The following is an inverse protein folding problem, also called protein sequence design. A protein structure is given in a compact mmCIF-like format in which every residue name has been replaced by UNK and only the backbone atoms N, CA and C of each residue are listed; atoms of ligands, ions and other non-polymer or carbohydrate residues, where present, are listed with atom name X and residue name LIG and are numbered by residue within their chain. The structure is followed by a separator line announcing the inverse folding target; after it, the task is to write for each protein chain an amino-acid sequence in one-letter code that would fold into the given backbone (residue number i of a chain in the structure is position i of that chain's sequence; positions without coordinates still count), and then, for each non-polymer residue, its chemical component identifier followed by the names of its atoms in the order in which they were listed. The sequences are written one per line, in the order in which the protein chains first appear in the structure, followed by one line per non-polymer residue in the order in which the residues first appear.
data_IF_132909046180
#
_entry.id   IF_132909046180
#
_cell.length_a   1.000
_cell.length_b   1.000
_cell.length_c   1.000
_cell.angle_alpha   90.00
_cell.angle_beta   90.00
_cell.angle_gamma   90.00
#
_symmetry.space_group_name_H-M   'P 1'
#
loop_
_entity.id
_entity.type
_entity.pdbx_description
1 polymer ?
#
# COMPACT_ATOMS: atom_id res chain seq x y z
N UNK A 1 12.99 12.65 -8.48
CA UNK A 1 12.27 10.96 -8.09
C UNK A 1 11.87 11.15 -6.55
N UNK A 2 10.80 11.70 -6.10
CA UNK A 2 10.28 12.33 -4.94
C UNK A 2 10.90 11.24 -4.08
N UNK A 3 10.50 11.36 -2.55
CA UNK A 3 11.07 10.64 -1.28
C UNK A 3 9.62 10.05 -0.99
N UNK A 4 10.32 8.70 -1.43
CA UNK A 4 8.58 7.52 -1.31
C UNK A 4 8.11 7.73 -0.24
N UNK A 5 8.37 8.28 0.79
CA UNK A 5 8.21 8.49 2.36
C UNK A 5 7.97 10.40 2.42
N UNK A 6 7.53 10.36 1.76
CA UNK A 6 6.94 11.94 1.93
C UNK A 6 5.37 11.60 2.35
N UNK A 7 4.80 12.37 3.07
CA UNK A 7 3.73 12.04 4.07
C UNK A 7 3.60 10.73 4.34
N UNK A 8 4.32 10.23 4.91
CA UNK A 8 4.74 8.62 5.57
C UNK A 8 5.40 8.42 6.33
N UNK A 9 5.27 9.46 7.28
CA UNK A 9 6.72 9.57 8.31
C UNK A 9 6.64 8.31 9.07
N UNK A 10 6.23 7.47 9.49
CA UNK A 10 6.07 6.57 10.40
C UNK A 10 6.65 5.39 9.55
N UNK A 11 6.69 5.17 8.09
CA UNK A 11 7.24 4.17 6.93
C UNK A 11 8.50 4.76 7.14
N UNK A 12 9.22 5.90 7.29
CA UNK A 12 10.24 6.07 7.12
C UNK A 12 11.15 5.90 8.13
N UNK A 13 10.40 6.09 9.41
CA UNK A 13 11.13 6.08 10.65
C UNK A 13 11.22 4.23 10.49
N UNK A 14 10.47 3.81 10.27
CA UNK A 14 10.82 1.88 10.51
C UNK A 14 11.76 1.62 8.89
N UNK A 15 12.13 2.43 7.97
CA UNK A 15 12.90 1.99 7.33
C UNK A 15 14.18 2.50 7.78
N UNK A 16 14.47 3.70 8.09
CA UNK A 16 15.92 4.10 8.97
C UNK A 16 16.03 2.94 9.99
N UNK A 17 15.28 1.81 10.57
CA UNK A 17 16.10 1.48 11.69
C UNK A 17 15.67 -0.23 11.49
N UNK A 18 15.61 -0.49 10.16
CA UNK A 18 15.43 -2.12 9.42
C UNK A 18 16.64 -2.85 9.59
N UNK A 19 16.96 -4.08 10.04
CA UNK A 19 18.21 -4.64 9.98
C UNK A 19 18.44 -4.99 8.51
N UNK A 20 20.04 -5.00 8.30
CA UNK A 20 20.32 -5.28 6.99
C UNK A 20 19.73 -6.70 6.48
N UNK A 21 19.87 -8.19 6.99
CA UNK A 21 19.26 -8.81 6.64
C UNK A 21 17.79 -8.66 5.93
N UNK A 22 16.91 -7.54 6.93
CA UNK A 22 15.74 -7.78 6.15
C UNK A 22 15.47 -6.41 4.82
N UNK A 23 15.97 -5.50 4.98
CA UNK A 23 16.54 -5.00 3.75
C UNK A 23 17.17 -5.68 2.56
N UNK A 24 17.76 -6.55 2.56
CA UNK A 24 18.13 -7.49 1.88
C UNK A 24 17.12 -8.16 1.28
N UNK A 25 16.69 -8.83 1.81
CA UNK A 25 15.33 -9.71 1.78
C UNK A 25 14.15 -8.79 1.09
N UNK A 26 13.94 -7.50 1.03
CA UNK A 26 12.95 -6.95 0.42
C UNK A 26 13.45 -6.11 -0.77
N UNK A 27 14.66 -6.03 -0.97
CA UNK A 27 15.26 -5.51 -2.33
C UNK A 27 15.26 -6.51 -3.12
N UNK A 28 15.36 -8.11 -2.85
CA UNK A 28 14.67 -9.19 -3.40
C UNK A 28 14.11 -9.08 -4.04
N UNK A 29 13.13 -8.93 -3.38
CA UNK A 29 11.54 -9.26 -3.47
C UNK A 29 11.36 -8.11 -4.51
N UNK A 30 11.63 -6.56 -4.53
CA UNK A 30 11.04 -5.85 -5.49
C UNK A 30 12.13 -6.14 -6.98
N UNK A 31 13.43 -6.81 -6.98
CA UNK A 31 13.99 -6.99 -8.00
C UNK A 31 13.21 -8.14 -8.53
N UNK A 32 12.69 -9.16 -8.14
CA UNK A 32 11.94 -10.16 -8.89
C UNK A 32 10.47 -9.69 -8.93
N UNK A 33 9.80 -8.78 -8.47
CA UNK A 33 8.99 -7.31 -9.07
C UNK A 33 9.31 -7.02 -10.39
N UNK A 34 9.70 -6.26 -10.15
CA UNK A 34 10.77 -6.01 -11.50
C UNK A 34 11.02 -6.61 -12.74
N UNK A 35 11.12 -7.43 -12.52
CA UNK A 35 11.92 -8.65 -13.58
C UNK A 35 10.26 -8.97 -14.32
N UNK A 36 9.31 -9.13 -13.59
CA UNK A 36 8.16 -9.52 -14.09
C UNK A 36 7.52 -8.64 -14.59
N UNK A 37 7.62 -7.00 -14.51
CA UNK A 37 7.12 -6.11 -14.98
C UNK A 37 8.36 -5.70 -16.51
N UNK A 38 9.36 -5.87 -16.00
CA UNK A 38 10.02 -5.35 -17.19
C UNK A 38 10.02 -6.77 -18.41
N UNK A 39 9.38 -8.34 -17.73
CA UNK A 39 9.02 -8.92 -19.04
C UNK A 39 7.84 -8.25 -19.73
N UNK A 40 7.15 -7.42 -19.38
CA UNK A 40 5.70 -7.33 -19.76
C UNK A 40 5.76 -5.84 -20.32
N UNK A 41 6.70 -5.49 -20.87
CA UNK A 41 6.97 -3.98 -21.50
C UNK A 41 7.78 -4.57 -22.62
N UNK A 42 7.25 -3.61 -23.49
CA UNK A 42 7.89 -3.36 -25.07
C UNK A 42 9.58 -3.14 -24.60
N UNK A 43 10.44 -4.06 -25.71
CA UNK A 43 12.17 -4.09 -25.08
C UNK A 43 12.80 -2.22 -24.98
N UNK A 44 12.38 -1.10 -26.09
CA UNK A 44 12.35 -0.02 -25.77
C UNK A 44 12.48 0.50 -24.05
N UNK A 45 11.31 -0.23 -23.67
CA UNK A 45 11.00 0.74 -22.14
C UNK A 45 11.61 -0.18 -20.86
N UNK A 46 12.33 -1.21 -21.08
CA UNK A 46 12.69 -2.39 -20.02
C UNK A 46 14.00 -1.38 -19.47
N UNK A 47 15.04 -0.50 -20.07
CA UNK A 47 15.53 -0.05 -19.36
C UNK A 47 15.70 0.99 -18.57
N UNK A 48 14.35 1.58 -18.95
CA UNK A 48 13.74 3.18 -18.53
C UNK A 48 12.97 2.72 -17.03
N UNK A 49 12.59 1.68 -16.80
CA UNK A 49 12.32 0.99 -15.73
C UNK A 49 13.19 0.48 -14.19
N UNK A 50 13.65 1.48 -13.81
CA UNK A 50 14.96 0.82 -12.74
C UNK A 50 14.45 0.49 -11.11
N UNK A 51 13.04 0.95 -11.48
CA UNK A 51 12.12 0.18 -9.89
C UNK A 51 11.11 -0.10 -10.17
N UNK A 52 10.34 -1.16 -9.28
CA UNK A 52 8.77 -1.52 -9.66
C UNK A 52 8.11 -0.42 -9.26
N UNK A 53 7.10 -0.55 -10.40
CA UNK A 53 5.81 0.33 -10.00
C UNK A 53 5.34 0.45 -8.90
N UNK A 54 5.60 -0.20 -7.64
CA UNK A 54 4.76 -0.59 -6.39
C UNK A 54 6.12 -1.40 -5.75
N UNK A 55 7.05 -0.44 -5.27
CA UNK A 55 8.03 -1.64 -4.21
C UNK A 55 7.33 -1.39 -2.83
N UNK A 56 8.12 -2.31 -1.68
CA UNK A 56 7.38 -2.59 -0.71
C UNK A 56 7.56 -1.14 0.18
N UNK A 57 8.44 -0.37 -0.03
CA UNK A 57 8.13 0.96 0.71
C UNK A 57 7.37 2.06 0.00
N UNK A 58 6.94 1.70 -1.43
CA UNK A 58 5.69 2.88 -1.91
C UNK A 58 4.51 2.16 -1.41
N UNK A 59 4.73 0.74 -1.05
CA UNK A 59 3.29 0.14 -0.45
C UNK A 59 2.94 0.88 1.15
N UNK A 60 4.11 0.39 1.90
CA UNK A 60 4.12 1.07 3.15
C UNK A 60 3.19 2.41 3.43
N UNK A 61 3.70 3.35 2.62
CA UNK A 61 3.60 4.56 2.51
C UNK A 61 2.87 4.66 2.16
N UNK A 62 2.21 4.22 0.96
CA UNK A 62 0.55 4.86 0.15
C UNK A 62 -0.43 4.19 1.60
N UNK A 63 0.01 2.60 1.93
CA UNK A 63 -0.67 2.71 3.12
C UNK A 63 -0.76 3.69 4.04
N UNK A 64 -0.03 3.81 4.86
CA UNK A 64 0.16 4.92 5.72
C UNK A 64 -0.39 6.21 5.26
N UNK A 65 -0.74 6.85 4.15
CA UNK A 65 -1.13 7.80 3.73
C UNK A 65 -2.56 7.73 3.47
N UNK A 66 -3.02 6.77 3.12
CA UNK A 66 -4.62 6.90 2.85
C UNK A 66 -4.70 6.89 4.11
N UNK A 67 -4.01 5.77 5.57
CA UNK A 67 -4.70 5.38 6.49
C UNK A 67 -4.88 7.74 7.20
N UNK A 68 -4.02 7.92 7.45
CA UNK A 68 -4.04 9.67 7.60
C UNK A 68 -4.79 10.72 7.12
N UNK A 69 -5.19 10.41 5.74
CA UNK A 69 -5.83 10.83 4.89
C UNK A 69 -7.16 10.73 5.94
N UNK A 70 -7.90 9.31 5.98
CA UNK A 70 -9.24 8.85 6.43
C UNK A 70 -9.34 9.21 8.25
N UNK A 71 -7.77 9.48 8.96
CA UNK A 71 -7.70 9.78 10.11
C UNK A 71 -8.26 11.43 10.40
N UNK A 72 -7.82 11.95 8.82
CA UNK A 72 -8.14 13.60 9.13
C UNK A 72 -8.79 14.10 8.22
N UNK A 73 -9.58 13.35 7.84
CA UNK A 73 -10.42 13.95 6.92
C UNK A 73 -9.93 14.77 5.75
N UNK A 74 -8.87 15.18 5.30
CA UNK A 74 -8.30 16.12 4.31
C UNK A 74 -6.90 14.95 3.34
N UNK A 75 -7.59 15.33 1.91
CA UNK A 75 -6.40 14.81 0.86
C UNK A 75 -5.59 15.79 1.33
N UNK A 76 -4.24 14.48 1.89
CA UNK A 76 -2.99 15.39 2.37
C UNK A 76 -1.96 16.00 0.99
N UNK A 77 -1.72 17.15 1.14
CA UNK A 77 -0.83 18.04 0.00
C UNK A 77 -1.69 18.42 -0.62
N UNK A 78 -1.19 18.86 -1.60
CA UNK A 78 -1.53 19.76 -2.74
C UNK A 78 -1.61 18.36 -4.03
N UNK A 79 -1.67 17.50 -3.88
CA UNK A 79 -1.64 16.73 -5.09
C UNK A 79 -3.32 15.49 -4.86
N UNK A 80 -3.97 16.09 -5.85
CA UNK A 80 -5.27 15.55 -5.86
C UNK A 80 -5.93 13.77 -5.72
N UNK A 81 -6.21 13.64 -4.93
CA UNK A 81 -6.37 12.04 -4.85
C UNK A 81 -8.01 12.00 -5.22
N UNK A 82 -8.39 10.91 -6.18
CA UNK A 82 -9.79 10.79 -6.75
C UNK A 82 -9.98 9.52 -5.55
N UNK A 83 -11.46 9.20 -6.01
CA UNK A 83 -11.55 7.82 -5.56
C UNK A 83 -11.25 6.67 -5.71
N UNK A 84 -11.36 6.64 -6.87
CA UNK A 84 -10.51 5.64 -7.55
C UNK A 84 -9.06 5.07 -7.03
N UNK A 85 -8.07 6.36 -6.80
CA UNK A 85 -7.16 6.29 -5.88
C UNK A 85 -7.18 5.30 -4.42
N UNK A 86 -8.33 5.44 -3.83
CA UNK A 86 -8.87 4.81 -2.62
C UNK A 86 -8.78 3.28 -3.14
N UNK A 87 -9.16 2.86 -3.97
CA UNK A 87 -9.51 1.44 -4.75
C UNK A 87 -8.18 1.03 -5.05
N UNK A 88 -7.07 1.98 -5.47
CA UNK A 88 -5.50 1.10 -5.60
C UNK A 88 -4.94 1.09 -4.67
N UNK A 89 -5.31 1.78 -3.56
CA UNK A 89 -4.50 1.60 -2.35
C UNK A 89 -4.81 0.55 -1.74
N UNK A 90 -6.13 -0.30 -1.77
CA UNK A 90 -6.89 -1.37 -1.20
C UNK A 90 -6.29 -2.51 -1.60
N UNK A 91 -6.31 -2.20 -3.14
CA UNK A 91 -4.79 -3.10 -3.84
C UNK A 91 -3.82 -3.57 -3.38
N UNK A 92 -3.29 -2.19 -3.45
CA UNK A 92 -1.74 -2.23 -3.17
C UNK A 92 -1.32 -2.84 -1.51
N UNK A 93 -2.46 -2.68 -0.78
CA UNK A 93 -2.36 -3.38 0.40
C UNK A 93 -2.86 -5.03 0.56
N UNK A 94 -3.49 -5.30 -0.46
CA UNK A 94 -4.08 -6.77 -0.51
C UNK A 94 -2.79 -7.39 -1.09
N UNK A 95 -2.10 -6.85 -1.92
CA UNK A 95 -0.72 -6.89 -2.65
C UNK A 95 0.57 -7.17 -1.69
N UNK A 96 0.46 -6.40 -0.46
CA UNK A 96 1.29 -6.08 0.80
C UNK A 96 0.94 -7.30 1.19
N UNK A 97 -0.13 -7.96 1.91
CA UNK A 97 -0.26 -9.12 2.58
C UNK A 97 0.91 -10.30 1.85
N UNK A 98 0.44 -10.34 0.18
CA UNK A 98 1.35 -11.64 -0.22
C UNK A 98 2.80 -11.11 -0.19
N UNK A 99 3.35 -10.40 -0.45
CA UNK A 99 4.62 -9.88 -0.08
C UNK A 99 5.39 -9.91 1.36
N UNK A 100 4.34 -9.44 2.33
CA UNK A 100 5.03 -9.64 3.67
C UNK A 100 4.92 -11.52 4.32
N UNK A 101 3.79 -11.89 3.41
CA UNK A 101 3.93 -13.70 3.81
C UNK A 101 5.22 -14.22 3.07
N UNK A 102 5.66 -13.46 1.81
CA UNK A 102 7.31 -14.00 1.05
C UNK A 102 8.22 -13.27 2.12
N UNK A 103 8.29 -12.42 3.17
CA UNK A 103 9.70 -12.56 3.44
C UNK A 103 10.12 -12.96 5.10
N UNK A 104 11.08 -13.23 5.16
CA UNK A 104 11.41 -14.27 6.64
C UNK A 104 10.69 -13.33 7.40
N UNK A 105 10.53 -14.40 8.50
CA UNK A 105 10.05 -14.52 9.90
C UNK A 105 10.15 -13.31 10.33
N UNK A 106 11.55 -12.78 10.50
CA UNK A 106 12.08 -11.47 11.16
C UNK A 106 11.59 -9.98 10.70
N UNK A 107 11.16 -9.90 9.57
CA UNK A 107 10.64 -9.24 9.02
C UNK A 107 8.88 -8.74 9.44
N UNK A 108 8.56 -10.06 9.20
CA UNK A 108 7.01 -9.98 9.72
C UNK A 108 6.98 -10.13 11.20
N UNK A 109 7.51 -10.46 12.03
CA UNK A 109 7.27 -10.36 13.64
C UNK A 109 7.91 -9.07 13.92
N UNK A 110 8.59 -8.71 13.07
CA UNK A 110 9.31 -7.04 13.21
C UNK A 110 9.05 -5.93 13.40
N UNK A 111 9.80 -5.34 12.82
CA UNK A 111 9.05 -3.93 12.34
C UNK A 111 8.25 -3.37 11.54
N UNK A 112 8.03 -4.01 10.84
CA UNK A 112 7.77 -4.32 9.32
C UNK A 112 6.21 -4.43 9.47
N UNK A 113 5.88 -5.99 10.33
CA UNK A 113 4.77 -6.73 11.02
C UNK A 113 3.82 -5.45 11.59
N UNK A 114 5.21 -5.17 12.53
CA UNK A 114 4.34 -4.10 13.94
C UNK A 114 3.93 -2.81 13.30
N UNK A 115 4.04 -2.39 12.11
CA UNK A 115 3.88 -0.97 11.22
C UNK A 115 2.52 -1.19 10.74
N UNK A 116 2.47 -2.81 10.06
CA UNK A 116 1.69 -2.53 9.12
C UNK A 116 0.18 -3.26 10.16
N UNK A 117 0.13 -3.86 11.01
CA UNK A 117 -0.47 -4.05 11.74
C UNK A 117 -0.93 -2.80 12.65
N UNK A 118 -0.55 -1.79 12.95
CA UNK A 118 -1.10 -0.56 13.56
C UNK A 118 -1.79 0.26 12.73
N UNK A 119 -1.29 0.13 10.99
CA UNK A 119 -2.20 0.85 9.86
C UNK A 119 -3.23 0.40 9.82
N UNK A 120 -3.27 -1.16 10.13
CA UNK A 120 -4.81 -1.87 10.06
C UNK A 120 -5.74 -1.59 10.98
N UNK A 121 -5.15 -1.32 12.20
CA UNK A 121 -6.25 -1.18 13.34
C UNK A 121 -7.03 0.48 13.22
N UNK A 122 -5.79 1.51 12.84
CA UNK A 122 -5.95 2.70 12.80
C UNK A 122 -7.29 2.91 11.56
N UNK A 123 -6.79 2.15 10.58
CA UNK A 123 -7.63 2.14 8.71
C UNK A 123 -9.10 1.84 9.53
N UNK A 124 -9.21 0.55 10.30
CA UNK A 124 -10.23 -0.26 11.21
C UNK A 124 -11.01 0.80 12.08
N UNK A 125 -10.24 1.64 12.33
CA UNK A 125 -10.96 2.92 13.53
C UNK A 125 -11.94 3.91 12.68
N UNK A 126 -10.65 4.32 11.38
CA UNK A 126 -11.10 5.55 10.56
C UNK A 126 -11.84 4.85 9.73
N UNK A 127 -12.68 3.58 9.49
CA UNK A 127 -14.16 3.07 8.65
C UNK A 127 -14.82 2.61 9.44
N UNK A 128 -16.25 2.12 8.72
CA UNK A 128 -17.59 1.60 9.35
C UNK A 128 -17.70 0.59 8.01
N UNK A 129 -18.23 -0.18 8.66
CA UNK A 129 -18.74 -1.67 8.12
C UNK A 129 -20.09 -0.86 6.94
N UNK A 130 -19.67 -1.68 5.31
CA UNK A 130 -20.22 -0.77 4.31
C UNK A 130 -21.02 -2.73 3.64
N UNK A 131 -22.05 -2.71 4.69
CA UNK A 131 -22.76 -4.29 3.80
C UNK A 131 -23.32 -4.10 2.16
N UNK A 132 -23.85 -3.03 2.35
CA UNK A 132 -24.57 -2.72 1.23
C UNK A 132 -23.48 -2.30 -0.35
N UNK A 133 -22.24 -1.79 0.09
CA UNK A 133 -21.04 -1.74 -0.84
C UNK A 133 -21.35 -0.57 -1.24
N UNK A 134 -21.89 0.18 -0.58
CA UNK A 134 -21.98 1.50 -1.24
C UNK A 134 -20.59 2.21 -1.73
N UNK A 135 -19.43 1.68 -2.05
CA UNK A 135 -18.83 2.05 -2.62
C UNK A 135 -18.51 1.35 -4.04
N UNK A 136 -19.09 0.52 -4.40
CA UNK A 136 -18.84 -0.72 -5.26
C UNK A 136 -18.97 0.08 -6.50
N UNK A 137 -19.40 1.24 -7.14
CA UNK A 137 -19.67 1.84 -8.35
C UNK A 137 -18.18 2.03 -9.04
N UNK A 138 -17.62 2.70 -7.82
CA UNK A 138 -16.06 3.46 -8.05
C UNK A 138 -14.95 2.81 -7.37
N UNK A 139 -15.13 1.92 -6.67
CA UNK A 139 -14.25 1.43 -5.88
C UNK A 139 -14.27 -0.07 -6.19
N UNK A 140 -13.21 -0.66 -6.96
CA UNK A 140 -13.25 -2.41 -7.23
C UNK A 140 -11.95 -2.87 -7.19
N UNK A 141 -12.02 -4.14 -6.70
CA UNK A 141 -10.55 -5.09 -7.16
C UNK A 141 -10.30 -5.34 -8.47
N UNK A 142 -8.89 -4.80 -8.32
CA UNK A 142 -8.28 -5.12 -9.81
C UNK A 142 -8.27 -6.95 -10.19
N UNK A 143 -8.10 -7.37 -8.91
CA UNK A 143 -7.70 -8.64 -8.92
C UNK A 143 -9.13 -9.67 -8.82
N UNK A 144 -9.05 -10.84 -8.70
CA UNK A 144 -10.41 -11.57 -9.09
C UNK A 144 -9.62 -12.49 -7.62
N UNK A 145 -10.66 -11.93 -6.52
CA UNK A 145 -10.88 -12.87 -5.10
C UNK A 145 -11.78 -13.53 -4.59
N UNK A 146 -11.16 -15.05 -4.33
CA UNK A 146 -12.76 -15.96 -4.39
C UNK A 146 -13.47 -15.75 -3.14
N UNK A 147 -12.93 -14.91 -2.45
CA UNK A 147 -13.39 -13.65 -1.63
C UNK A 147 -12.42 -12.66 -0.86
N UNK A 148 -12.91 -11.79 -1.13
CA UNK A 148 -12.75 -10.05 -1.18
C UNK A 148 -12.23 -10.01 0.84
N UNK A 149 -11.12 -9.67 1.58
CA UNK A 149 -11.06 -9.21 2.16
C UNK A 149 -12.33 -8.04 2.73
N UNK A 150 -11.97 -8.48 4.34
CA UNK A 150 -13.43 -7.54 5.52
C UNK A 150 -12.61 -5.92 4.86
N UNK A 151 -11.21 -5.85 4.77
CA UNK A 151 -11.29 -3.76 4.19
C UNK A 151 -11.93 -3.40 3.04
N UNK A 152 -12.50 -4.57 2.11
CA UNK A 152 -13.45 -3.69 0.78
C UNK A 152 -14.85 -4.19 0.98
N UNK A 153 -15.21 -4.30 2.17
CA UNK A 153 -16.40 -4.04 3.15
C UNK A 153 -16.47 -3.11 3.74
N UNK A 154 -15.87 -2.04 4.10
CA UNK A 154 -15.88 -1.27 4.78
C UNK A 154 -15.90 0.01 4.33
N UNK A 155 -16.43 1.47 4.67
CA UNK A 155 -16.16 1.95 4.04
C UNK A 155 -15.72 3.79 4.97
N UNK A 156 -14.76 4.91 4.42
CA UNK A 156 -13.84 5.49 5.35
C UNK A 156 -15.45 6.55 6.29
N UNK A 157 -14.45 6.61 7.60
CA UNK A 157 -15.90 7.66 8.08
C UNK A 157 -15.96 8.95 8.09
N UNK A 158 -14.65 9.64 7.09
CA UNK A 158 -13.99 10.88 6.86
C UNK A 158 -13.83 10.19 4.94
N UNK A 159 -14.26 11.51 4.38
CA UNK A 159 -14.30 10.81 3.05
C UNK A 159 -12.77 11.68 2.97
N UNK A 160 -11.59 10.72 2.28
CA UNK A 160 -10.23 10.76 2.22
C UNK A 160 -10.20 11.13 0.61
N UNK A 161 -11.05 11.59 -0.37
CA UNK A 161 -11.19 12.13 -1.27
C UNK A 161 -11.25 13.05 -2.33
N UNK A 162 -10.97 14.15 -2.88
CA UNK A 162 -11.56 15.40 -3.17
C UNK A 162 -12.28 14.68 -4.20
N UNK A 163 -13.65 16.20 -4.25
CA UNK A 163 -14.83 16.07 -5.24
C UNK A 163 -14.41 16.07 -6.30
#
# INVERSE_FOLDING_TARGET
MGDVFWGAPESRAVWEVLPRPVLEAVADVDARRLEVERARVAPHLRERITRPVYSVADRFASWERLVGRMETGRPGGDDFYPISAYGNDLDSRDSLDEVMDALPAAAREGALGTLLASLDARFEAASVPDPEGSLRPWVRPTKEHARLPDRWRRKPLRTPWDD
#
